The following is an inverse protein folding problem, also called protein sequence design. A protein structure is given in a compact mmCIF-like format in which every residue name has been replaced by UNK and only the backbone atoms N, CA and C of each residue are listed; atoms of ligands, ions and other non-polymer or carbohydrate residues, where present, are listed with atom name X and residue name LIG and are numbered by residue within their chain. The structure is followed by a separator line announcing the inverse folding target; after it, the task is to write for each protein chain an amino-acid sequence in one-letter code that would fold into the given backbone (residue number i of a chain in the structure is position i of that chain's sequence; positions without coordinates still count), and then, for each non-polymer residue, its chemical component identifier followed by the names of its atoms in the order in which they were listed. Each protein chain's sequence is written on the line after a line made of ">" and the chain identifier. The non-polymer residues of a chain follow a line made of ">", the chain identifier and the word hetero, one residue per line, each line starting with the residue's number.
data_IF_508947994480
#
_entry.id   IF_508947994480
#
_cell.length_a   1.000
_cell.length_b   1.000
_cell.length_c   1.000
_cell.angle_alpha   90.00
_cell.angle_beta   90.00
_cell.angle_gamma   90.00
#
_symmetry.space_group_name_H-M   'P 1'
#
loop_
_entity.id
_entity.type
_entity.pdbx_description
1 polymer ?
#
# COMPACT_ATOMS: atom_id res chain seq x y z
N UNK A 1 -3.60 -8.62 -12.49
CA UNK A 1 -4.65 -9.46 -11.09
C UNK A 1 -6.06 -8.48 -11.31
N UNK A 2 -6.97 -9.18 -12.48
CA UNK A 2 -8.41 -8.55 -12.03
C UNK A 2 -8.36 -10.10 -10.65
N UNK A 3 -9.31 -9.86 -9.92
CA UNK A 3 -9.40 -11.22 -8.51
C UNK A 3 -8.16 -11.12 -7.78
N UNK A 4 -8.03 -10.28 -7.08
CA UNK A 4 -7.04 -9.98 -6.18
C UNK A 4 -7.70 -10.19 -4.72
N UNK A 5 -7.63 -11.99 -4.53
CA UNK A 5 -8.17 -12.55 -3.07
C UNK A 5 -6.83 -12.44 -2.27
N UNK A 6 -6.91 -11.63 -1.16
CA UNK A 6 -5.58 -11.57 -0.12
C UNK A 6 -5.34 -13.72 0.61
N UNK A 7 -6.63 -14.42 0.35
CA UNK A 7 -6.59 -15.61 0.90
C UNK A 7 -5.93 -16.54 0.18
N UNK A 8 -5.33 -16.35 -1.20
CA UNK A 8 -4.63 -17.06 -1.79
C UNK A 8 -3.20 -16.83 -1.40
N UNK A 9 -2.92 -16.19 -0.64
CA UNK A 9 -1.15 -15.88 -0.18
C UNK A 9 -0.71 -16.56 1.05
N UNK A 10 -1.45 -17.31 1.54
CA UNK A 10 -1.78 -17.95 2.97
C UNK A 10 0.04 -18.66 3.17
N UNK A 11 0.71 -19.08 2.25
CA UNK A 11 1.55 -20.13 2.24
C UNK A 11 2.56 -19.90 0.90
N UNK A 12 2.66 -18.75 0.55
CA UNK A 12 3.06 -18.16 -1.00
C UNK A 12 4.57 -17.61 -0.53
N UNK A 13 5.65 -18.14 -1.07
CA UNK A 13 6.84 -17.49 -1.24
C UNK A 13 7.05 -15.65 -1.89
N UNK A 14 8.15 -15.47 -0.63
CA UNK A 14 8.00 -13.50 -1.37
C UNK A 14 8.27 -13.69 -2.50
N UNK A 15 8.70 -14.45 -3.42
CA UNK A 15 9.21 -14.30 -4.40
C UNK A 15 7.98 -14.56 -5.64
N UNK A 16 7.30 -15.42 -4.98
CA UNK A 16 6.01 -15.71 -5.34
C UNK A 16 4.74 -14.85 -5.41
N UNK A 17 4.76 -13.79 -4.57
CA UNK A 17 3.91 -12.98 -3.87
C UNK A 17 3.23 -12.26 -4.97
N UNK A 18 3.81 -11.76 -5.85
CA UNK A 18 3.39 -11.22 -6.98
C UNK A 18 3.02 -11.91 -8.46
N UNK A 19 2.46 -12.09 -8.99
CA UNK A 19 1.88 -12.29 -10.51
C UNK A 19 2.85 -11.54 -11.46
N UNK A 20 3.29 -12.27 -12.98
CA UNK A 20 3.81 -11.39 -13.82
C UNK A 20 2.92 -10.37 -14.50
N UNK A 21 1.75 -10.27 -14.70
CA UNK A 21 0.83 -8.86 -14.45
C UNK A 21 0.49 -7.71 -13.47
N UNK A 22 1.45 -8.28 -12.38
CA UNK A 22 1.62 -6.96 -11.35
C UNK A 22 2.65 -5.83 -12.11
N UNK A 23 1.64 -4.71 -12.31
CA UNK A 23 2.87 -3.65 -12.38
C UNK A 23 4.29 -3.36 -11.50
N UNK A 24 5.23 -3.46 -11.92
CA UNK A 24 6.44 -3.28 -11.17
C UNK A 24 6.79 -4.98 -10.87
N UNK A 25 6.55 -6.14 -11.63
CA UNK A 25 6.62 -7.23 -11.42
C UNK A 25 8.47 -7.73 -11.79
N UNK A 26 8.83 -7.21 -12.91
CA UNK A 26 10.25 -7.55 -13.11
C UNK A 26 11.09 -6.71 -12.38
N UNK A 27 10.94 -5.53 -11.92
CA UNK A 27 11.90 -4.49 -10.67
C UNK A 27 11.63 -5.09 -9.29
N UNK A 28 10.51 -5.55 -8.91
CA UNK A 28 10.52 -6.36 -7.69
C UNK A 28 10.79 -7.82 -8.06
N UNK A 29 11.17 -8.23 -8.49
CA UNK A 29 12.08 -9.57 -8.86
C UNK A 29 13.13 -9.28 -8.63
N UNK A 30 13.45 -8.25 -9.59
CA UNK A 30 15.31 -8.19 -9.60
C UNK A 30 15.73 -7.69 -8.08
N UNK A 31 14.82 -6.48 -7.37
CA UNK A 31 15.06 -6.01 -5.87
C UNK A 31 15.22 -7.46 -5.18
N UNK A 32 14.42 -7.99 -5.15
CA UNK A 32 14.71 -9.50 -4.38
C UNK A 32 15.92 -10.85 -4.81
N UNK A 33 16.11 -10.73 -6.54
CA UNK A 33 17.13 -11.19 -6.64
C UNK A 33 18.58 -10.47 -6.02
N UNK A 34 18.51 -9.34 -6.01
CA UNK A 34 19.84 -8.54 -5.56
C UNK A 34 20.05 -8.79 -4.33
N UNK A 35 18.70 -9.03 -2.95
CA UNK A 35 18.52 -8.99 -2.07
C UNK A 35 19.10 -9.91 -1.26
N UNK A 36 18.64 -10.98 -2.18
CA UNK A 36 19.35 -12.71 -2.17
C UNK A 36 20.52 -12.76 -2.09
N UNK A 37 21.03 -12.46 -3.26
CA UNK A 37 22.43 -12.02 -3.52
C UNK A 37 23.57 -11.53 -2.47
N UNK A 38 23.25 -10.81 -2.20
CA UNK A 38 23.71 -9.84 -1.01
C UNK A 38 23.72 -10.60 0.27
N UNK A 39 22.89 -11.28 0.39
CA UNK A 39 22.58 -12.08 1.66
C UNK A 39 23.23 -13.26 1.62
N UNK A 40 23.63 -13.97 0.84
CA UNK A 40 24.43 -14.91 0.12
C UNK A 40 25.66 -14.48 0.35
N UNK A 41 26.39 -13.45 -0.15
CA UNK A 41 27.82 -13.37 -0.23
C UNK A 41 28.24 -12.89 1.08
N UNK A 42 27.35 -12.13 1.92
CA UNK A 42 27.53 -12.27 3.60
C UNK A 42 27.65 -13.05 4.13
N UNK A 43 26.91 -14.53 4.08
CA UNK A 43 27.18 -15.92 4.50
C UNK A 43 26.30 -15.75 6.10
N UNK A 44 26.55 -16.59 6.55
CA UNK A 44 25.77 -17.13 7.59
C UNK A 44 26.02 -15.22 8.81
N UNK A 45 26.37 -14.47 8.61
CA UNK A 45 26.74 -13.59 9.58
C UNK A 45 25.85 -12.73 9.09
N UNK A 46 25.04 -12.27 7.55
CA UNK A 46 24.48 -11.43 7.17
C UNK A 46 23.67 -10.54 8.05
N UNK A 47 23.12 -11.03 9.32
CA UNK A 47 22.13 -9.93 9.95
C UNK A 47 23.18 -9.07 10.90
N UNK A 48 24.72 -9.21 11.25
CA UNK A 48 25.21 -8.53 11.65
C UNK A 48 25.68 -7.45 10.57
N UNK A 49 25.65 -7.72 9.59
CA UNK A 49 26.65 -7.16 8.07
C UNK A 49 25.83 -6.43 7.16
N UNK A 50 24.38 -6.88 7.16
CA UNK A 50 23.27 -6.34 6.33
C UNK A 50 23.60 -4.79 7.28
N UNK A 51 24.54 -3.76 6.29
CA UNK A 51 23.80 -2.49 6.68
C UNK A 51 23.15 -1.72 6.09
N UNK A 52 22.49 -0.86 6.78
CA UNK A 52 21.33 0.11 6.32
C UNK A 52 21.35 0.74 5.00
N UNK A 53 22.54 0.75 4.31
CA UNK A 53 23.12 1.76 3.49
C UNK A 53 22.42 0.67 1.99
N UNK A 54 23.16 -0.70 2.12
CA UNK A 54 22.60 -1.53 1.37
C UNK A 54 21.21 -1.68 0.77
N UNK A 55 20.34 -2.02 1.68
CA UNK A 55 19.01 -1.68 2.18
C UNK A 55 18.38 -0.57 1.42
N UNK A 56 18.86 0.66 2.03
CA UNK A 56 18.24 2.01 1.48
C UNK A 56 18.65 2.12 -0.24
N UNK A 57 20.12 1.62 -0.80
CA UNK A 57 20.52 1.48 -2.33
C UNK A 57 19.30 0.62 -2.85
N UNK A 58 19.17 -0.41 -2.37
CA UNK A 58 18.02 -1.47 -3.24
C UNK A 58 16.92 -0.67 -3.20
N UNK A 59 16.13 -0.16 -2.01
CA UNK A 59 14.74 0.66 -1.85
C UNK A 59 14.62 1.51 -2.52
N UNK A 60 15.77 2.44 -3.39
CA UNK A 60 15.79 3.30 -3.50
C UNK A 60 16.05 3.47 -5.50
N UNK A 61 16.69 2.37 -5.27
CA UNK A 61 16.66 1.63 -6.84
C UNK A 61 15.25 1.42 -7.12
N UNK A 62 14.55 0.40 -6.78
CA UNK A 62 13.30 0.29 -6.53
C UNK A 62 12.08 0.74 -6.72
N UNK A 63 11.87 2.51 -5.71
CA UNK A 63 11.19 3.18 -6.06
C UNK A 63 11.37 4.24 -7.60
N UNK A 64 12.78 4.14 -7.59
CA UNK A 64 13.11 4.81 -9.14
C UNK A 64 12.77 3.99 -10.19
N UNK A 65 12.85 3.18 -10.38
CA UNK A 65 12.57 2.09 -11.23
C UNK A 65 10.56 1.98 -11.21
N UNK A 66 10.25 1.67 -10.28
CA UNK A 66 8.58 2.02 -10.14
C UNK A 66 8.29 3.34 -10.14
N UNK A 67 9.08 4.14 -10.08
CA UNK A 67 8.56 5.36 -9.87
C UNK A 67 8.37 6.04 -11.66
N UNK A 68 9.19 5.18 -12.28
CA UNK A 68 8.93 5.59 -14.16
C UNK A 68 7.63 4.74 -14.37
N UNK A 69 7.00 4.06 -14.26
CA UNK A 69 6.06 3.32 -14.74
C UNK A 69 4.85 3.96 -14.59
N UNK A 70 4.35 3.84 -15.87
CA UNK A 70 2.84 4.54 -16.14
C UNK A 70 1.78 3.95 -15.30
N UNK A 71 1.41 4.64 -14.62
CA UNK A 71 -0.36 4.37 -13.40
C UNK A 71 -1.19 4.45 -14.50
N UNK A 72 -1.21 3.37 -15.06
CA UNK A 72 -2.76 3.16 -16.07
C UNK A 72 -2.94 1.55 -15.39
N UNK A 73 -4.07 2.35 -14.53
CA UNK A 73 -4.91 1.18 -13.33
C UNK A 73 -5.67 0.43 -14.60
N UNK A 74 -5.28 -0.95 -14.56
CA UNK A 74 -6.01 -1.84 -15.42
C UNK A 74 -7.72 -2.63 -14.43
N UNK A 75 -7.75 -2.29 -13.47
CA UNK A 75 -8.80 -2.49 -12.25
C UNK A 75 -8.49 -1.61 -11.22
N UNK A 76 -9.79 -1.32 -11.21
CA UNK A 76 -10.05 -0.16 -9.74
C UNK A 76 -9.96 -0.95 -9.01
N UNK A 77 -9.26 -0.47 -7.88
CA UNK A 77 -8.81 -1.25 -6.58
C UNK A 77 -7.86 0.18 -5.77
N UNK A 78 -8.67 -0.14 -4.49
CA UNK A 78 -8.42 0.41 -3.59
C UNK A 78 -7.83 0.66 -3.01
N UNK A 79 -6.35 0.90 -2.15
CA UNK A 79 -5.63 0.84 -1.23
C UNK A 79 -6.07 1.74 0.14
N UNK A 80 -6.13 0.79 1.09
CA UNK A 80 -6.79 1.27 1.94
C UNK A 80 -5.51 1.51 3.32
N UNK A 81 -5.65 3.12 3.50
CA UNK A 81 -4.17 3.68 4.43
C UNK A 81 -4.69 3.50 5.94
N UNK A 82 -4.46 3.07 6.78
CA UNK A 82 -4.92 3.26 8.42
C UNK A 82 -3.79 3.06 9.51
N UNK A 83 -4.32 3.45 10.65
CA UNK A 83 -3.48 3.14 11.62
C UNK A 83 -3.82 1.79 12.41
N UNK A 84 -3.15 0.81 12.68
CA UNK A 84 -3.48 -0.35 14.04
C UNK A 84 -4.50 -0.11 14.67
N UNK A 85 -4.84 0.98 15.44
CA UNK A 85 -5.82 1.13 16.04
C UNK A 85 -7.43 1.54 15.72
N UNK A 86 -6.69 1.74 14.16
CA UNK A 86 -8.70 1.95 13.11
C UNK A 86 -8.93 1.01 12.33
N UNK A 87 -8.15 -0.48 12.81
CA UNK A 87 -8.84 -1.22 11.79
C UNK A 87 -10.27 -1.82 11.89
N UNK A 88 -11.42 -1.13 12.36
CA UNK A 88 -12.43 -1.38 12.49
C UNK A 88 -12.66 -0.75 11.60
N UNK A 89 -12.20 0.45 11.40
CA UNK A 89 -13.25 1.58 10.56
C UNK A 89 -12.72 1.27 9.18
N UNK A 90 -11.19 0.67 8.83
CA UNK A 90 -10.52 0.50 7.55
C UNK A 90 -11.60 -0.70 6.81
N UNK A 91 -11.68 -1.92 7.56
CA UNK A 91 -12.40 -2.55 7.31
C UNK A 91 -13.76 -2.76 6.70
N UNK A 92 -14.67 -1.31 7.55
CA UNK A 92 -16.20 -0.89 6.91
C UNK A 92 -15.79 0.16 5.29
N UNK A 93 -14.40 0.77 5.30
CA UNK A 93 -14.20 1.21 4.30
C UNK A 93 -14.21 -0.11 3.17
N UNK A 94 -13.58 -0.80 3.61
CA UNK A 94 -13.26 -1.94 3.07
C UNK A 94 -14.42 -2.91 2.39
N UNK A 95 -15.49 -2.87 2.74
CA UNK A 95 -16.59 -3.54 2.75
C UNK A 95 -17.39 -2.39 1.76
N UNK A 96 -17.61 -1.05 2.07
CA UNK A 96 -17.85 -0.37 0.97
C UNK A 96 -17.35 -0.15 -0.24
N UNK A 97 -15.95 -0.26 -0.32
CA UNK A 97 -15.06 -0.48 -1.94
C UNK A 97 -15.51 -1.95 -2.79
N UNK A 98 -15.76 -2.58 -1.84
CA UNK A 98 -16.03 -4.36 -2.47
C UNK A 98 -17.49 -4.26 -3.30
N UNK A 99 -18.45 -3.72 -2.20
CA UNK A 99 -19.60 -3.78 -2.28
C UNK A 99 -20.46 -2.44 -3.69
N UNK A 100 -19.02 -1.39 -3.86
CA UNK A 100 -19.16 -0.55 -5.26
C UNK A 100 -18.53 -0.96 -6.30
N UNK A 101 -18.35 -2.47 -6.31
CA UNK A 101 -16.96 -2.61 -7.90
C UNK A 101 -15.72 -2.50 -7.43
N UNK A 102 -15.12 -2.05 -6.59
CA UNK A 102 -13.97 -2.14 -6.51
C UNK A 102 -13.56 -3.79 -4.93
N UNK A 103 -12.15 -3.47 -6.26
CA UNK A 103 -11.42 -4.72 -5.56
C UNK A 103 -10.66 -3.37 -4.37
N UNK A 104 -9.72 -4.08 -3.11
CA UNK A 104 -9.18 -3.36 -2.18
C UNK A 104 -8.01 -3.79 -2.05
N UNK A 105 -6.63 -3.26 -1.34
CA UNK A 105 -5.68 -3.87 -0.25
C UNK A 105 -5.75 -3.42 1.36
N UNK A 106 -5.94 -4.26 1.81
CA UNK A 106 -5.64 -3.31 3.25
C UNK A 106 -4.98 -4.94 3.83
N UNK A 107 -3.51 -3.98 3.89
CA UNK A 107 -2.64 -4.64 5.03
C UNK A 107 -2.84 -5.64 6.29
N UNK A 108 -4.09 -5.41 7.24
CA UNK A 108 -4.13 -6.20 8.21
C UNK A 108 -4.48 -7.86 7.71
N UNK A 109 -5.57 -7.36 5.92
CA UNK A 109 -5.80 -9.06 5.40
C UNK A 109 -4.17 -9.54 5.31
N UNK A 110 -3.37 -8.92 4.95
CA UNK A 110 -2.43 -9.52 4.29
C UNK A 110 -1.73 -10.42 5.02
N UNK A 111 -1.64 -11.61 4.74
CA UNK A 111 -1.08 -12.89 5.24
C UNK A 111 0.50 -12.71 5.22
N UNK A 112 1.49 -12.23 4.69
CA UNK A 112 2.72 -12.31 4.22
C UNK A 112 2.97 -10.96 5.50
N UNK A 113 2.63 -10.34 5.63
CA UNK A 113 2.38 -8.75 6.62
C UNK A 113 2.07 -9.09 8.06
N UNK A 114 1.22 -9.95 8.24
CA UNK A 114 0.96 -10.62 9.52
C UNK A 114 2.20 -11.73 10.01
N UNK A 115 2.64 -12.46 8.74
CA UNK A 115 3.90 -13.78 9.20
C UNK A 115 4.84 -12.88 9.63
N UNK A 116 5.45 -12.03 8.72
CA UNK A 116 6.35 -10.92 9.00
C UNK A 116 6.41 -9.99 10.33
N UNK A 117 5.26 -9.36 10.55
CA UNK A 117 5.09 -9.44 12.25
C UNK A 117 5.08 -10.74 13.43
N UNK A 118 5.38 -11.94 12.87
CA UNK A 118 5.64 -12.99 14.29
C UNK A 118 7.28 -13.13 14.00
N UNK A 119 7.85 -13.27 12.78
CA UNK A 119 8.90 -13.92 12.38
C UNK A 119 10.25 -13.00 13.03
N UNK A 120 11.01 -13.02 13.45
CA UNK A 120 12.46 -12.45 14.01
C UNK A 120 13.62 -12.29 12.94
N UNK A 121 12.96 -11.39 11.76
CA UNK A 121 14.23 -10.75 11.42
C UNK A 121 14.52 -9.78 11.13
N UNK A 122 15.62 -8.90 11.52
CA UNK A 122 16.11 -7.83 11.65
C UNK A 122 15.48 -6.71 11.27
N UNK A 123 15.48 -5.69 12.35
CA UNK A 123 14.08 -4.34 12.10
C UNK A 123 14.45 -4.11 11.00
N UNK A 124 15.55 -3.56 10.64
CA UNK A 124 15.84 -3.09 9.06
C UNK A 124 15.23 -4.03 7.89
N UNK A 125 15.65 -5.06 7.97
CA UNK A 125 15.64 -5.85 6.97
C UNK A 125 13.49 -5.95 6.81
N UNK A 126 13.55 -5.84 8.07
CA UNK A 126 11.76 -6.35 8.36
C UNK A 126 10.69 -4.80 7.55
N UNK A 127 11.81 -3.82 7.94
CA UNK A 127 11.14 -2.92 7.54
C UNK A 127 11.21 -2.47 5.89
N UNK A 128 12.14 -2.68 5.28
CA UNK A 128 12.27 -3.16 4.04
C UNK A 128 11.29 -3.83 2.71
N UNK A 129 11.30 -5.04 3.92
CA UNK A 129 10.35 -6.32 3.07
C UNK A 129 8.80 -5.21 3.40
N UNK A 130 8.50 -4.88 4.24
CA UNK A 130 6.78 -4.64 4.35
C UNK A 130 6.95 -2.98 3.64
N UNK A 131 7.82 -2.29 3.53
CA UNK A 131 7.99 -1.21 2.93
C UNK A 131 7.66 -1.44 1.44
N UNK A 132 8.52 -2.59 0.64
CA UNK A 132 8.52 -2.83 -0.38
C UNK A 132 7.09 -3.51 -1.45
N UNK A 133 6.32 -4.25 0.05
CA UNK A 133 5.51 -5.00 -0.21
C UNK A 133 3.81 -3.76 -0.53
N UNK A 134 4.39 -2.75 0.50
CA UNK A 134 3.04 -1.84 0.23
C UNK A 134 3.29 -0.63 -0.26
N UNK A 135 4.58 -0.44 -1.37
CA UNK A 135 4.95 0.18 -2.80
C UNK A 135 4.08 -0.65 -4.23
N UNK A 136 4.27 -2.27 -4.04
CA UNK A 136 3.80 -2.56 -4.86
C UNK A 136 2.56 -2.71 -4.61
N UNK A 137 1.78 -2.59 -3.60
CA UNK A 137 0.42 -2.65 -3.69
C UNK A 137 -0.32 -1.35 -3.73
N UNK A 138 0.72 0.25 -3.52
CA UNK A 138 0.38 1.39 -4.28
C UNK A 138 0.27 1.49 -5.02
N UNK A 139 0.96 1.14 -6.16
CA UNK A 139 1.45 0.67 -7.78
C UNK A 139 0.28 0.42 -8.29
N UNK A 140 -0.08 -1.02 -8.00
CA UNK A 140 -1.19 -1.68 -8.07
C UNK A 140 -2.27 -1.53 -7.86
N UNK A 141 -2.63 -0.47 -6.86
CA UNK A 141 -3.77 0.21 -6.85
C UNK A 141 -4.46 1.31 -7.42
N UNK A 142 -5.97 2.02 -8.06
CA UNK A 142 -6.11 2.93 -8.56
C UNK A 142 -6.62 3.94 -7.89
N UNK A 143 -7.08 3.95 -6.53
CA UNK A 143 -6.91 4.88 -5.54
C UNK A 143 -6.37 4.27 -4.23
N UNK A 144 -6.45 5.49 -3.67
CA UNK A 144 -5.74 5.56 -2.22
C UNK A 144 -7.25 6.43 -1.26
N UNK A 145 -7.70 5.55 0.25
CA UNK A 145 -8.69 6.42 0.59
C UNK A 145 -8.04 6.03 2.46
N UNK A 146 -7.64 7.15 2.52
CA UNK A 146 -6.64 6.72 3.94
C UNK A 146 -7.93 7.39 5.14
N UNK A 147 -7.79 6.33 6.20
CA UNK A 147 -8.69 6.58 7.10
C UNK A 147 -8.39 7.21 8.69
N UNK A 148 -8.85 8.45 8.77
CA UNK A 148 -8.78 9.43 9.70
C UNK A 148 -9.59 9.45 11.08
N UNK A 149 -8.70 8.87 11.89
CA UNK A 149 -9.59 8.80 13.18
C UNK A 149 -8.65 10.06 14.54
N UNK A 150 -8.88 9.78 15.65
CA UNK A 150 -8.52 10.40 16.49
C UNK A 150 -6.64 9.97 16.91
N UNK A 151 -6.89 8.39 16.18
CA UNK A 151 -5.50 7.87 16.75
C UNK A 151 -4.55 8.23 15.11
N UNK A 152 -5.09 8.05 14.27
CA UNK A 152 -4.53 8.64 12.53
C UNK A 152 -3.26 9.42 13.19
N UNK A 153 -3.52 10.62 13.75
CA UNK A 153 -2.73 11.37 13.81
C UNK A 153 -1.00 10.91 14.42
N UNK A 154 -1.10 9.36 14.76
CA UNK A 154 0.11 9.20 15.26
C UNK A 154 0.60 8.07 14.64
N UNK A 155 -0.21 8.08 13.12
CA UNK A 155 0.68 7.05 12.71
C UNK A 155 1.76 7.41 11.37
N UNK A 156 2.99 7.32 11.03
CA UNK A 156 4.04 7.00 10.11
C UNK A 156 3.10 6.75 8.62
N UNK A 157 2.91 5.63 8.56
CA UNK A 157 2.09 5.07 7.49
C UNK A 157 1.42 5.91 6.87
N UNK A 158 0.40 6.29 6.97
CA UNK A 158 -0.81 6.70 6.39
C UNK A 158 -0.08 8.19 5.57
N UNK A 159 0.52 9.06 6.53
CA UNK A 159 1.28 10.51 6.11
C UNK A 159 2.25 9.48 4.35
N UNK A 160 3.02 8.52 4.46
CA UNK A 160 3.51 8.17 3.34
C UNK A 160 3.03 7.36 2.54
N UNK A 161 1.98 6.46 2.63
CA UNK A 161 1.36 5.74 1.77
C UNK A 161 0.16 7.19 0.78
N UNK A 162 -0.10 7.50 1.86
CA UNK A 162 -1.19 8.90 1.32
C UNK A 162 -0.12 10.04 -0.11
N UNK A 163 0.97 9.97 0.80
CA UNK A 163 2.08 10.51 -0.53
C UNK A 163 2.44 10.23 -1.99
N UNK A 164 2.83 8.47 -1.58
CA UNK A 164 3.13 7.89 -2.83
C UNK A 164 2.37 7.30 -3.46
N UNK A 165 0.86 7.42 -3.14
CA UNK A 165 -0.42 7.13 -3.83
C UNK A 165 -0.91 7.94 -5.36
N UNK A 166 0.05 9.44 -4.82
CA UNK A 166 -1.16 10.38 -5.53
C UNK A 166 0.00 10.33 -7.07
N UNK A 167 -1.03 10.56 -7.78
CA UNK A 167 -0.98 11.19 -9.05
C UNK A 167 0.19 12.60 -9.23
N UNK A 168 1.23 13.13 -9.79
CA UNK A 168 2.01 14.38 -9.56
C UNK A 168 1.55 15.83 -9.36
N UNK A 169 -0.03 15.37 -10.01
CA UNK A 169 -1.35 16.29 -9.78
C UNK A 169 -1.23 17.24 -8.64
N UNK A 170 -1.65 18.76 -8.23
CA UNK A 170 -1.74 19.08 -6.83
C UNK A 170 -2.69 18.31 -6.24
N UNK A 171 -4.19 18.39 -6.74
CA UNK A 171 -5.13 17.47 -6.40
C UNK A 171 -5.36 16.25 -7.15
N UNK A 172 -5.88 15.18 -6.25
CA UNK A 172 -6.16 13.73 -7.08
C UNK A 172 -7.71 13.35 -7.13
N UNK A 173 -8.49 13.24 -7.56
CA UNK A 173 -9.64 12.48 -7.45
C UNK A 173 -9.94 11.23 -6.89
N UNK A 174 -8.42 10.69 -7.02
CA UNK A 174 -8.62 8.74 -6.66
C UNK A 174 -7.73 9.40 -5.49
N UNK A 175 -7.86 9.96 -4.69
CA UNK A 175 -7.08 9.90 -3.43
C UNK A 175 -8.17 10.42 -2.50
N UNK A 176 -8.77 10.22 -1.66
CA UNK A 176 -9.55 10.67 -0.67
C UNK A 176 -9.30 10.09 0.82
N UNK A 177 -9.63 11.06 2.01
CA UNK A 177 -9.57 10.71 3.31
C UNK A 177 -10.78 10.71 3.46
N UNK A 178 -11.27 9.30 4.50
CA UNK A 178 -12.36 9.22 5.26
C UNK A 178 -12.12 9.64 6.53
N UNK A 179 -13.45 10.75 7.35
CA UNK A 179 -13.18 11.11 8.75
C UNK A 179 -13.92 10.59 9.37
N UNK A 180 -13.47 10.08 10.72
CA UNK A 180 -14.18 9.55 11.63
C UNK A 180 -15.12 11.04 12.22
N UNK A 181 -16.48 10.58 12.79
CA UNK A 181 -17.00 11.16 13.30
C UNK A 181 -16.08 12.19 14.81
N UNK A 182 -16.12 13.30 14.48
CA UNK A 182 -15.27 14.49 15.46
C UNK A 182 -13.90 14.20 15.74
N UNK A 183 -13.25 13.60 14.07
CA UNK A 183 -11.86 13.50 13.75
C UNK A 183 -11.66 14.96 12.74
N UNK A 184 -11.09 15.61 12.58
CA UNK A 184 -10.96 16.77 11.82
C UNK A 184 -10.18 16.99 10.81
N UNK A 185 -9.64 17.73 9.52
CA UNK A 185 -8.20 17.35 9.12
C UNK A 185 -6.89 18.62 9.82
N UNK A 186 -7.57 19.44 10.77
CA UNK A 186 -6.87 20.17 11.61
C UNK A 186 -5.04 19.90 11.70
N UNK A 187 -4.97 19.04 11.86
CA UNK A 187 -3.31 18.56 11.82
C UNK A 187 -2.33 17.68 10.49
N UNK A 188 -3.08 17.79 9.76
CA UNK A 188 -2.98 17.09 8.44
C UNK A 188 -3.17 17.49 7.49
N UNK A 189 -2.42 18.80 6.99
CA UNK A 189 -2.95 19.61 5.65
C UNK A 189 -2.73 18.98 4.55
N UNK A 190 -1.74 17.90 4.44
CA UNK A 190 -1.69 16.88 3.12
C UNK A 190 -3.02 16.70 2.62
N UNK A 191 -4.29 16.31 3.64
CA UNK A 191 -5.31 15.80 3.32
C UNK A 191 -6.30 16.35 2.66
N UNK A 192 -5.99 17.64 2.53
CA UNK A 192 -6.97 18.28 1.65
C UNK A 192 -6.43 18.43 0.16
N UNK A 193 -5.28 17.82 0.07
CA UNK A 193 -5.08 17.78 -1.36
C UNK A 193 -5.50 16.18 -2.10
N UNK A 194 -7.19 15.93 -1.51
CA UNK A 194 -8.10 14.90 -2.12
C UNK A 194 -9.19 15.22 -1.11
N UNK A 195 -9.93 14.09 -1.67
CA UNK A 195 -11.62 13.86 -1.54
C UNK A 195 -11.41 13.95 0.15
N UNK A 196 -12.31 15.05 1.03
CA UNK A 196 -12.10 14.58 2.30
C UNK A 196 -14.05 13.74 2.58
N UNK A 197 -14.30 12.78 2.85
CA UNK A 197 -15.58 12.02 3.41
C UNK A 197 -15.55 11.90 4.64
N UNK A 198 -16.89 12.20 4.98
CA UNK A 198 -17.39 12.68 6.25
C UNK A 198 -18.24 11.23 6.98
N UNK A 199 -18.97 10.59 6.04
CA UNK A 199 -19.74 9.38 6.25
C UNK A 199 -19.20 8.31 5.35
N UNK A 200 -20.11 6.82 5.56
CA UNK A 200 -20.14 6.15 4.85
C UNK A 200 -21.38 6.33 3.47
N UNK A 201 -21.46 6.99 3.55
CA UNK A 201 -22.75 7.94 2.14
C UNK A 201 -21.77 8.88 1.05
N UNK A 202 -20.42 9.26 1.94
CA UNK A 202 -20.06 9.79 0.94
C UNK A 202 -18.68 9.30 0.35
N UNK A 203 -18.15 7.85 0.69
CA UNK A 203 -17.42 7.04 0.31
C UNK A 203 -18.73 6.09 -0.75
N UNK A 204 -19.06 5.78 -0.52
CA UNK A 204 -20.16 5.29 -2.07
C UNK A 204 -20.34 6.46 -3.05
N UNK A 205 -20.47 7.72 -2.99
CA UNK A 205 -20.86 8.57 -3.55
C UNK A 205 -19.09 9.23 -4.61
N UNK A 206 -17.97 8.98 -3.66
CA UNK A 206 -16.73 8.58 -4.46
C UNK A 206 -16.40 7.60 -5.24
N UNK A 207 -16.86 6.74 -4.70
CA UNK A 207 -16.37 5.25 -5.52
C UNK A 207 -17.17 5.21 -7.03
N UNK A 208 -18.78 5.60 -6.92
CA UNK A 208 -19.75 5.55 -7.90
C UNK A 208 -19.10 6.52 -8.68
N UNK A 209 -18.66 7.77 -8.67
CA UNK A 209 -18.14 8.85 -9.34
C UNK A 209 -16.94 8.52 -10.06
N UNK A 210 -16.02 7.28 -9.35
CA UNK A 210 -14.27 7.19 -9.75
C UNK A 210 -14.24 6.09 -10.90
N UNK A 211 -15.94 5.19 -10.44
CA UNK A 211 -16.05 4.35 -11.35
C UNK A 211 -16.37 4.49 -12.74
N UNK A 212 -17.35 5.74 -13.05
CA UNK A 212 -17.80 6.18 -13.90
C UNK A 212 -16.65 6.65 -14.92
N UNK A 213 -15.61 7.21 -14.19
CA UNK A 213 -14.56 7.72 -14.72
C UNK A 213 -13.57 6.91 -15.07
N UNK A 214 -13.19 6.15 -15.19
CA UNK A 214 -12.12 4.91 -15.16
C UNK A 214 -12.68 4.06 -15.94
N UNK A 215 -13.97 4.00 -16.62
CA UNK A 215 -14.49 2.91 -17.17
C UNK A 215 -14.02 1.38 -16.78
N UNK A 216 -13.80 1.23 -15.69
CA UNK A 216 -13.73 0.28 -15.10
C UNK A 216 -14.37 -0.98 -15.30
N UNK A 217 -14.17 -2.12 -15.92
CA UNK A 217 -14.53 -3.13 -16.22
C UNK A 217 -14.69 -4.52 -15.11
#
# INVERSE_FOLDING_TARGET
>A
MPDFDWRSFEDVDITERFNAEALGYGDWIEMLRQLMADLEAFGGAWYERLETQVLNDLFTGFLDATGRLSRSPRVCRVFISHQQKDVGDAVKIAAIARSRGFEYWLDVHDPTLRFMGTTNLPPSLKAFLIASIVEMNLLNCSHVCSVQTVNAVTSRWVPYEFGRAKSRQIHSSQAASWFAPGAYPTTAEYLLLGECLHSNKTVELWLDRERSRLNCR
#
